data_IF_223450168452
#
_entry.id   IF_223450168452
#
_cell.length_a   1.000
_cell.length_b   1.000
_cell.length_c   1.000
_cell.angle_alpha   90.00
_cell.angle_beta   90.00
_cell.angle_gamma   90.00
#
_symmetry.space_group_name_H-M   'P 1'
#
loop_
_entity.id
_entity.type
_entity.pdbx_description
1 polymer ?
#
# COMPACT_ATOMS: atom_id res chain seq x y z
N UNK A 1 -15.02 -21.51 -19.90
CA UNK A 1 -15.44 -20.32 -18.68
C UNK A 1 -15.13 -21.39 -17.58
N UNK A 2 -14.41 -20.70 -16.52
CA UNK A 2 -14.21 -21.41 -15.30
C UNK A 2 -15.20 -20.97 -14.11
N UNK A 3 -15.82 -21.01 -14.06
CA UNK A 3 -17.26 -21.00 -12.87
C UNK A 3 -17.32 -21.62 -11.73
N UNK A 4 -16.93 -20.92 -10.95
CA UNK A 4 -17.11 -21.80 -9.50
C UNK A 4 -18.91 -21.91 -9.12
N UNK A 5 -19.20 -22.73 -8.60
CA UNK A 5 -20.73 -23.17 -8.29
C UNK A 5 -20.38 -22.22 -7.04
N UNK A 6 -22.15 -21.63 -7.47
CA UNK A 6 -22.86 -20.49 -6.45
C UNK A 6 -21.75 -20.85 -4.85
N UNK A 7 -22.53 -22.04 -4.22
CA UNK A 7 -22.47 -22.34 -2.78
C UNK A 7 -21.31 -22.33 -2.51
N UNK A 8 -20.05 -22.60 -3.49
CA UNK A 8 -18.34 -22.47 -3.30
C UNK A 8 -18.31 -20.75 -2.95
N UNK A 9 -18.45 -20.21 -4.18
CA UNK A 9 -18.48 -18.56 -4.38
C UNK A 9 -19.04 -17.77 -3.09
N UNK A 10 -20.15 -18.08 -2.65
CA UNK A 10 -20.92 -17.32 -1.41
C UNK A 10 -19.50 -17.57 -0.47
N UNK A 11 -19.05 -18.87 0.20
CA UNK A 11 -18.63 -19.53 1.20
C UNK A 11 -17.49 -19.00 1.07
N UNK A 12 -16.46 -18.89 0.20
CA UNK A 12 -15.11 -17.50 -0.17
C UNK A 12 -15.44 -16.83 0.23
N UNK A 13 -16.59 -15.75 -0.47
CA UNK A 13 -17.42 -14.37 -0.32
C UNK A 13 -16.91 -14.16 1.43
N UNK A 14 -17.54 -14.82 2.20
CA UNK A 14 -17.58 -14.92 3.22
C UNK A 14 -16.17 -14.26 4.10
N UNK A 15 -15.16 -15.77 3.70
CA UNK A 15 -13.73 -15.51 4.18
C UNK A 15 -12.79 -14.66 3.65
N UNK A 16 -13.40 -14.10 2.26
CA UNK A 16 -12.04 -13.49 1.60
C UNK A 16 -12.60 -12.06 0.60
N UNK A 17 -11.87 -11.12 0.87
CA UNK A 17 -12.11 -10.07 -0.47
C UNK A 17 -10.84 -10.06 -0.76
N UNK A 18 -11.25 -8.96 -2.21
CA UNK A 18 -10.17 -8.89 -3.30
C UNK A 18 -10.50 -7.69 -3.86
N UNK A 19 -9.35 -7.38 -4.46
CA UNK A 19 -9.50 -6.01 -5.22
C UNK A 19 -8.56 -6.12 -6.60
N UNK A 20 -8.94 -5.19 -7.71
CA UNK A 20 -7.88 -5.19 -8.51
C UNK A 20 -7.53 -3.59 -8.35
N UNK A 21 -6.25 -3.67 -8.63
CA UNK A 21 -5.32 -2.58 -8.18
C UNK A 21 -5.02 -1.93 -10.15
N UNK A 22 -4.87 -0.54 -9.86
CA UNK A 22 -4.56 -0.38 -11.28
C UNK A 22 -3.00 0.57 -11.26
N UNK A 23 -1.96 0.48 -12.16
CA UNK A 23 -0.95 1.24 -12.01
C UNK A 23 -0.57 2.46 -11.03
N UNK A 24 -2.00 3.53 -11.72
CA UNK A 24 -1.87 4.45 -11.44
C UNK A 24 -1.84 4.23 -9.28
N UNK A 25 -3.41 3.48 -9.34
CA UNK A 25 -3.35 3.46 -7.72
C UNK A 25 -2.40 2.90 -6.87
N UNK A 26 -1.30 1.84 -7.72
CA UNK A 26 -0.15 1.57 -7.15
C UNK A 26 0.80 2.56 -6.77
N UNK A 27 1.35 3.45 -8.04
CA UNK A 27 1.97 4.43 -7.77
C UNK A 27 1.57 5.43 -6.85
N UNK A 28 -0.07 5.84 -6.94
CA UNK A 28 -0.07 6.43 -5.54
C UNK A 28 -0.02 6.03 -3.94
N UNK A 29 -0.25 4.54 -3.87
CA UNK A 29 -0.12 4.02 -3.14
C UNK A 29 1.73 4.04 -1.91
N UNK A 30 2.50 3.73 -3.49
CA UNK A 30 3.71 3.47 -2.84
C UNK A 30 3.93 5.29 -2.94
N UNK A 31 3.90 6.13 -3.41
CA UNK A 31 4.12 7.85 -3.27
C UNK A 31 3.35 8.23 -1.89
N UNK A 32 2.29 7.54 -1.35
CA UNK A 32 1.72 8.01 -0.57
C UNK A 32 2.39 7.61 0.99
N UNK A 33 2.82 6.15 0.87
CA UNK A 33 3.58 5.39 1.48
C UNK A 33 4.67 5.71 2.08
N UNK A 34 5.74 6.44 1.04
CA UNK A 34 7.11 6.91 1.12
C UNK A 34 6.99 8.43 1.98
N UNK A 35 6.16 9.18 1.58
CA UNK A 35 5.52 10.64 1.45
C UNK A 35 5.07 10.98 3.82
N UNK A 36 4.36 9.43 4.29
CA UNK A 36 3.55 9.73 5.10
C UNK A 36 4.17 8.61 6.00
N UNK A 37 5.18 8.23 5.68
CA UNK A 37 5.76 6.94 7.21
C UNK A 37 7.47 7.52 7.74
N UNK A 38 6.96 7.62 8.62
CA UNK A 38 8.20 7.82 9.35
C UNK A 38 9.75 7.41 8.88
N UNK A 39 10.29 8.51 8.96
CA UNK A 39 11.73 8.24 8.36
C UNK A 39 11.25 8.05 6.61
N UNK A 40 10.57 7.72 6.03
CA UNK A 40 10.24 7.34 3.99
C UNK A 40 10.70 5.89 3.96
N UNK A 41 9.69 5.24 4.68
CA UNK A 41 9.36 4.11 4.25
C UNK A 41 9.54 3.87 2.52
N UNK A 42 10.15 2.51 1.99
CA UNK A 42 9.64 2.36 0.61
C UNK A 42 9.97 1.29 0.06
N UNK A 43 8.23 1.19 0.49
CA UNK A 43 7.43 -0.23 -0.42
C UNK A 43 8.01 -1.02 -1.87
N UNK A 44 8.01 -1.99 -2.12
CA UNK A 44 8.15 -2.15 -3.68
C UNK A 44 6.17 -2.14 -3.71
N UNK A 45 6.03 -2.27 -5.50
CA UNK A 45 5.50 -2.60 -6.13
C UNK A 45 4.28 -3.41 -5.98
N UNK A 46 4.51 -4.66 -5.17
CA UNK A 46 3.79 -5.76 -4.88
C UNK A 46 3.25 -5.34 -3.19
N UNK A 47 3.87 -5.01 -2.44
CA UNK A 47 3.39 -4.28 -1.89
C UNK A 47 2.46 -2.72 -1.49
N UNK A 48 2.80 -2.09 -2.75
CA UNK A 48 2.26 -1.13 -2.51
C UNK A 48 0.87 -1.40 -3.44
N UNK A 49 0.66 -2.63 -4.18
CA UNK A 49 -0.43 -3.17 -4.54
C UNK A 49 -1.72 -3.87 -3.03
N UNK A 50 -0.95 -4.04 -1.93
CA UNK A 50 -1.67 -4.31 -0.98
C UNK A 50 -2.21 -3.25 -0.46
N UNK A 51 -1.54 -2.58 -0.12
CA UNK A 51 -2.23 -1.03 0.72
C UNK A 51 -2.90 -0.74 -0.16
N UNK A 52 -2.75 -0.45 -1.53
CA UNK A 52 -3.97 -0.06 -2.39
C UNK A 52 -5.03 -0.41 -2.26
N UNK A 53 -5.18 -1.87 -2.32
CA UNK A 53 -6.31 -3.02 -2.18
C UNK A 53 -7.36 -2.78 -0.64
N UNK A 54 -5.75 -2.62 0.67
CA UNK A 54 -6.62 -2.51 1.69
C UNK A 54 -6.71 -1.26 1.97
N UNK A 55 -6.40 -0.24 1.74
CA UNK A 55 -7.54 1.33 1.18
C UNK A 55 -9.26 0.71 0.64
N UNK A 56 -8.92 0.29 -0.86
CA UNK A 56 -9.68 0.58 -1.33
C UNK A 56 -10.88 -0.37 -0.94
N UNK A 57 -10.69 -1.36 -0.03
CA UNK A 57 -11.13 -2.33 0.59
C UNK A 57 -11.64 -1.78 1.90
N UNK A 58 -11.51 -0.54 2.79
CA UNK A 58 -11.73 0.31 3.74
C UNK A 58 -11.23 -0.72 4.86
N UNK A 59 -10.29 -1.24 4.84
CA UNK A 59 -9.31 -2.43 5.79
C UNK A 59 -8.60 -1.33 6.63
N UNK A 60 -7.82 -0.19 5.51
CA UNK A 60 -7.41 1.00 6.05
C UNK A 60 -8.02 2.47 6.48
N UNK A 61 -8.27 2.83 7.87
CA UNK A 61 -9.22 4.08 7.40
C UNK A 61 -8.56 5.12 6.87
N UNK A 62 -8.99 5.55 5.95
CA UNK A 62 -8.46 7.40 4.99
C UNK A 62 -9.65 8.12 5.97
N UNK A 63 -9.35 9.19 6.74
CA UNK A 63 -10.04 10.06 7.67
C UNK A 63 -10.25 10.89 6.71
N UNK A 64 -11.52 11.49 5.55
CA UNK A 64 -11.56 12.31 4.77
C UNK A 64 -12.24 13.50 5.41
N UNK A 65 -12.24 13.95 6.58
CA UNK A 65 -12.33 15.43 7.31
C UNK A 65 -11.23 16.11 7.07
N UNK A 66 -10.13 15.65 6.70
CA UNK A 66 -9.29 16.62 6.73
C UNK A 66 -8.93 17.22 5.20
N UNK A 67 -9.71 17.99 4.93
CA UNK A 67 -10.13 18.68 3.41
C UNK A 67 -9.19 20.27 3.81
N UNK A 68 -7.76 20.12 3.96
CA UNK A 68 -6.72 20.60 3.87
C UNK A 68 -4.99 20.04 4.19
N UNK A 69 -4.41 19.72 3.07
CA UNK A 69 -2.94 19.70 2.92
C UNK A 69 -2.12 19.24 4.19
N UNK A 70 -2.10 17.43 4.30
CA UNK A 70 -1.57 16.72 4.89
C UNK A 70 -1.72 15.07 4.86
N UNK A 71 -1.13 14.66 4.10
CA UNK A 71 -0.96 13.06 4.27
C UNK A 71 -0.53 12.42 5.58
N UNK A 72 -0.97 12.55 6.40
CA UNK A 72 -0.44 11.80 7.54
C UNK A 72 -0.75 9.76 7.75
N UNK A 73 -0.20 9.09 6.78
CA UNK A 73 -0.44 7.70 7.43
C UNK A 73 -0.28 7.45 8.71
N UNK A 74 0.45 8.63 9.60
CA UNK A 74 0.21 8.25 10.93
C UNK A 74 -0.46 8.98 11.89
N UNK A 75 -1.91 8.76 12.09
CA UNK A 75 -2.34 8.93 12.87
C UNK A 75 -3.90 8.08 13.09
N UNK A 76 -4.09 7.25 13.76
CA UNK A 76 -5.16 6.74 13.76
C UNK A 76 -5.78 7.62 15.31
N UNK A 77 -6.42 8.13 14.84
CA UNK A 77 -7.53 9.06 15.98
C UNK A 77 -8.75 8.87 15.82
N UNK A 78 -9.55 7.89 16.25
CA UNK A 78 -10.96 8.19 16.74
C UNK A 78 -12.14 8.32 16.34
N UNK A 79 -13.00 7.39 16.06
CA UNK A 79 -14.35 7.38 16.44
C UNK A 79 -14.75 6.09 17.38
N UNK A 80 -15.37 6.33 18.51
CA UNK A 80 -15.41 6.08 19.71
C UNK A 80 -16.55 4.64 19.54
N UNK A 81 -16.25 4.11 18.35
CA UNK A 81 -17.88 2.77 18.34
C UNK A 81 -17.72 1.55 17.70
N UNK A 82 -16.42 1.04 17.30
CA UNK A 82 -15.93 0.13 16.79
C UNK A 82 -14.26 -0.07 16.91
N UNK A 83 -14.14 -1.53 17.32
CA UNK A 83 -12.70 -1.85 17.64
C UNK A 83 -12.05 -1.70 16.68
N UNK A 84 -10.71 -0.87 16.63
CA UNK A 84 -9.59 -0.64 15.49
C UNK A 84 -9.06 -1.84 15.07
N UNK A 85 -9.85 -1.81 13.73
CA UNK A 85 -9.18 -2.91 12.83
C UNK A 85 -7.36 -3.32 12.35
N UNK A 86 -7.00 -3.89 13.08
CA UNK A 86 -5.46 -4.08 12.92
C UNK A 86 -5.59 -4.24 11.49
N UNK A 87 -4.86 -4.22 10.47
CA UNK A 87 -4.21 -4.51 9.54
C UNK A 87 -2.83 -5.40 9.57
N UNK A 88 -2.47 -6.34 8.56
CA UNK A 88 -1.54 -6.54 8.56
C UNK A 88 -1.30 -6.95 6.95
N UNK A 89 0.12 -5.86 6.41
CA UNK A 89 0.32 -6.07 4.92
C UNK A 89 1.80 -6.67 4.94
N UNK A 90 1.39 -8.07 4.11
CA UNK A 90 2.78 -8.75 3.86
C UNK A 90 3.31 -8.01 2.50
N UNK A 91 4.36 -7.43 3.15
CA UNK A 91 5.87 -7.14 2.35
C UNK A 91 6.28 -8.04 1.77
N UNK A 92 6.13 -8.53 0.34
CA UNK A 92 6.75 -9.73 -0.23
C UNK A 92 7.83 -9.44 -1.16
N UNK A 93 8.47 -8.34 -1.35
CA UNK A 93 9.75 -8.48 -1.81
C UNK A 93 10.48 -6.78 -1.34
N UNK A 94 12.07 -6.54 -1.64
CA UNK A 94 12.28 -5.49 -1.22
C UNK A 94 12.34 -4.48 -2.32
N UNK A 95 12.14 -3.44 -2.47
CA UNK A 95 12.49 -2.19 -3.37
C UNK A 95 13.89 -2.48 -4.32
N UNK A 96 14.81 -2.94 -3.97
CA UNK A 96 15.91 -3.01 -4.73
C UNK A 96 15.57 -3.10 -5.57
N UNK A 97 14.54 -4.27 -5.84
CA UNK A 97 14.22 -5.31 -7.07
C UNK A 97 13.51 -4.71 -8.48
N UNK A 98 13.12 -3.61 -8.12
CA UNK A 98 12.10 -2.11 -9.16
C UNK A 98 12.28 -1.00 -8.95
N UNK A 99 13.48 -1.02 -9.45
CA UNK A 99 14.22 0.44 -9.78
C UNK A 99 13.23 1.40 -10.97
N UNK A 100 12.76 0.82 -12.06
CA UNK A 100 11.65 1.49 -13.28
C UNK A 100 10.33 1.77 -12.40
N UNK A 101 9.56 0.88 -11.26
CA UNK A 101 8.42 0.88 -11.20
C UNK A 101 8.37 2.14 -10.19
N UNK A 102 9.58 2.33 -9.18
CA UNK A 102 9.72 3.20 -8.23
C UNK A 102 10.46 4.90 -8.78
N UNK A 103 10.88 4.26 -10.07
CA UNK A 103 11.42 5.53 -10.19
C UNK A 103 9.99 5.93 -11.11
N UNK A 104 9.25 5.64 -11.76
CA UNK A 104 7.79 6.42 -11.91
C UNK A 104 6.59 6.67 -11.06
N UNK A 105 6.81 5.90 -10.05
CA UNK A 105 5.99 6.48 -9.03
C UNK A 105 6.77 7.87 -8.28
N UNK A 106 7.91 7.80 -7.96
CA UNK A 106 8.58 9.16 -7.10
C UNK A 106 9.59 9.82 -7.91
N UNK A 107 10.36 9.66 -9.14
CA UNK A 107 11.06 10.48 -9.60
C UNK A 107 12.66 9.59 -9.46
N UNK A 108 12.93 10.14 -10.24
CA UNK A 108 14.15 9.39 -10.34
C UNK A 108 15.54 10.43 -9.54
N UNK A 109 15.34 11.62 -8.33
CA UNK A 109 15.68 11.99 -7.35
C UNK A 109 15.41 11.00 -6.49
N UNK A 110 14.27 11.02 -6.13
CA UNK A 110 13.75 10.70 -5.09
C UNK A 110 14.36 8.72 -4.92
N UNK A 111 14.42 8.04 -6.03
CA UNK A 111 14.77 6.80 -6.04
C UNK A 111 16.38 7.47 -5.49
N UNK A 112 17.30 8.10 -6.68
CA UNK A 112 18.99 8.35 -6.20
C UNK A 112 19.07 8.37 -4.97
N UNK A 113 18.11 9.29 -4.20
CA UNK A 113 17.95 9.59 -2.40
C UNK A 113 18.21 8.29 -1.66
N UNK A 114 16.95 7.52 -2.41
CA UNK A 114 16.79 6.18 -1.50
C UNK A 114 18.14 5.14 -1.25
N UNK A 115 18.30 5.03 -2.64
CA UNK A 115 19.59 3.99 -3.28
C UNK A 115 20.48 4.72 -2.57
N UNK A 116 21.41 5.37 -2.47
CA UNK A 116 21.97 6.12 -1.30
C UNK A 116 22.23 5.78 0.01
N UNK A 117 21.31 6.09 0.38
CA UNK A 117 20.94 6.18 2.44
C UNK A 117 20.47 4.24 2.62
N UNK A 118 19.87 3.80 1.34
CA UNK A 118 19.20 2.44 2.54
C UNK A 118 19.24 1.73 1.61
N UNK A 119 20.04 1.70 0.25
CA UNK A 119 20.38 0.12 -0.74
C UNK A 119 21.10 -1.12 -0.20
N UNK A 120 20.45 -2.11 -0.01
CA UNK A 120 21.17 -3.35 0.53
C UNK A 120 22.66 -3.37 0.11
N UNK A 121 23.69 -3.20 0.58
CA UNK A 121 25.47 -3.56 0.24
C UNK A 121 24.66 -4.91 -0.65
N UNK A 122 24.03 -6.08 -0.33
CA UNK A 122 24.31 -7.32 -0.80
C UNK A 122 23.88 -7.71 -1.86
N UNK A 123 23.25 -6.36 -2.47
CA UNK A 123 22.05 -6.34 -3.91
C UNK A 123 23.19 -5.33 -4.64
N UNK A 124 24.09 -4.25 -4.17
CA UNK A 124 25.21 -4.09 -5.25
C UNK A 124 25.82 -4.27 -6.37
#
# INVERSE_FOLDING_TARGET
QLTLNELWLKRLQQDFQSASITDDEMCNALRETYESSFEHYLCDPHTAVAVAAAKKLGCLCVDESSSRGGTHLAQAIQSKTSPQRKVVIIATASPCKFEEAITTALGKESWNKWKTNFFPSRAQ
#
